data_IF_708931943386
#
_entry.id   IF_708931943386
#
_cell.length_a   1.000
_cell.length_b   1.000
_cell.length_c   1.000
_cell.angle_alpha   90.00
_cell.angle_beta   90.00
_cell.angle_gamma   90.00
#
_symmetry.space_group_name_H-M   'P 1'
#
loop_
_entity.id
_entity.type
_entity.pdbx_description
1 polymer ?
#
# COMPACT_ATOMS: atom_id res chain seq x y z
N UNK A 1 43.60 32.81 -10.27
CA UNK A 1 45.29 32.55 -10.31
C UNK A 1 45.57 31.79 -8.83
N UNK A 2 45.59 30.63 -8.46
CA UNK A 2 46.23 29.97 -7.74
C UNK A 2 45.96 28.27 -8.09
N UNK A 3 47.60 28.06 -8.78
CA UNK A 3 47.98 26.86 -9.05
C UNK A 3 49.04 26.17 -8.02
N UNK A 4 48.39 24.88 -7.38
CA UNK A 4 49.66 24.13 -7.17
C UNK A 4 49.55 22.94 -7.86
N UNK A 5 50.73 22.49 -8.23
CA UNK A 5 51.26 21.46 -8.74
C UNK A 5 52.21 20.37 -7.92
N UNK A 6 52.28 18.96 -7.84
CA UNK A 6 53.37 18.05 -7.29
C UNK A 6 52.64 16.69 -6.82
N UNK A 7 52.32 15.68 -7.18
CA UNK A 7 53.43 14.63 -7.38
C UNK A 7 53.84 13.43 -6.62
N UNK A 8 52.98 12.23 -7.09
CA UNK A 8 53.15 11.47 -6.18
C UNK A 8 52.67 9.57 -7.93
N UNK A 9 54.06 9.53 -7.71
CA UNK A 9 54.07 8.22 -9.10
C UNK A 9 54.15 7.52 -8.42
N UNK A 10 53.40 6.33 -9.30
CA UNK A 10 53.42 4.87 -9.48
C UNK A 10 53.75 3.86 -8.78
N UNK A 11 52.81 2.63 -8.53
CA UNK A 11 53.09 1.38 -7.71
C UNK A 11 52.13 0.68 -8.15
N UNK A 12 52.69 -0.58 -8.80
CA UNK A 12 52.01 -1.46 -9.68
C UNK A 12 50.56 -2.23 -9.75
N UNK A 13 50.85 -2.29 -11.21
CA UNK A 13 49.64 -2.99 -12.53
C UNK A 13 48.87 -4.39 -11.29
N UNK A 14 47.77 -4.59 -12.66
CA UNK A 14 47.30 -5.77 -12.42
C UNK A 14 46.37 -6.62 -11.40
N UNK A 15 45.13 -6.14 -11.71
CA UNK A 15 43.45 -6.93 -11.88
C UNK A 15 42.27 -6.66 -12.72
N UNK A 16 42.61 -6.85 -14.20
CA UNK A 16 41.18 -6.64 -14.68
C UNK A 16 39.83 -7.28 -14.04
N UNK A 17 39.04 -6.40 -13.67
CA UNK A 17 38.27 -6.19 -13.03
C UNK A 17 36.97 -5.19 -14.00
N UNK A 18 36.76 -5.61 -15.27
CA UNK A 18 35.53 -5.03 -15.54
C UNK A 18 34.33 -5.45 -14.93
N UNK A 19 34.14 -4.28 -14.16
CA UNK A 19 32.64 -4.32 -13.62
C UNK A 19 32.24 -2.89 -13.47
N UNK A 20 31.27 -2.59 -14.75
CA UNK A 20 30.70 -1.33 -14.61
C UNK A 20 29.77 -2.11 -13.36
N UNK A 21 29.69 -0.60 -12.71
CA UNK A 21 28.90 -0.24 -11.75
C UNK A 21 27.52 0.11 -12.18
N UNK A 22 26.94 -0.95 -12.73
CA UNK A 22 25.45 -0.58 -13.55
C UNK A 22 25.01 -0.25 -12.04
N UNK A 23 24.15 1.21 -11.80
CA UNK A 23 23.34 1.78 -11.29
C UNK A 23 21.98 0.47 -10.50
N UNK A 24 22.53 0.48 -9.48
CA UNK A 24 21.77 -0.12 -9.06
C UNK A 24 20.19 0.04 -9.04
N UNK A 25 19.44 -0.50 -9.96
CA UNK A 25 17.86 0.05 -10.46
C UNK A 25 17.15 -0.47 -9.25
N UNK A 26 16.36 0.04 -8.67
CA UNK A 26 15.67 -0.67 -7.50
C UNK A 26 15.12 -2.26 -7.63
N UNK A 27 15.25 -2.54 -6.40
CA UNK A 27 15.47 -4.15 -6.46
C UNK A 27 13.80 -4.28 -7.01
N UNK A 28 13.65 -5.38 -8.09
CA UNK A 28 12.45 -6.13 -8.64
C UNK A 28 10.96 -5.71 -7.96
N UNK A 29 10.12 -5.32 -8.09
CA UNK A 29 8.89 -4.99 -7.51
C UNK A 29 8.87 -5.50 -6.10
N UNK A 30 9.18 -4.79 -5.45
CA UNK A 30 8.34 -4.80 -3.59
C UNK A 30 7.34 -4.31 -3.77
N UNK A 31 5.87 -5.92 -4.40
CA UNK A 31 4.93 -5.32 -4.54
C UNK A 31 4.14 -4.49 -3.91
N UNK A 32 3.67 -3.53 -4.71
CA UNK A 32 2.81 -2.38 -3.92
C UNK A 32 1.91 -2.87 -2.56
N UNK A 33 2.21 -2.62 -1.22
CA UNK A 33 1.24 -2.82 -0.36
C UNK A 33 0.40 -1.30 -0.02
N UNK A 34 -0.89 -1.47 0.19
CA UNK A 34 -1.95 -1.05 0.69
C UNK A 34 -1.58 -1.57 2.24
N UNK A 35 -1.95 -0.10 3.05
CA UNK A 35 -1.90 -0.26 4.41
C UNK A 35 -3.33 -0.16 5.22
N UNK A 36 -3.43 -0.43 6.39
CA UNK A 36 -4.48 -1.05 6.95
C UNK A 36 -4.69 -0.57 8.09
N UNK A 37 -5.47 0.05 9.02
CA UNK A 37 -6.08 -0.26 10.47
C UNK A 37 -7.21 -0.75 10.68
N UNK A 38 -7.57 -1.47 11.40
CA UNK A 38 -9.11 -1.41 12.12
C UNK A 38 -9.37 -1.14 13.43
N UNK A 39 -10.01 -0.34 14.23
CA UNK A 39 -10.52 -0.58 15.10
C UNK A 39 -11.62 -1.30 15.20
N UNK A 40 -12.02 -1.85 16.18
CA UNK A 40 -13.09 -2.54 16.88
C UNK A 40 -13.70 -1.15 17.61
N UNK A 41 -15.20 -1.32 17.63
CA UNK A 41 -15.88 0.40 18.27
C UNK A 41 -16.72 -0.48 19.45
N UNK A 42 -16.76 -1.91 19.21
CA UNK A 42 -17.27 -2.44 20.77
C UNK A 42 -15.99 -2.75 21.60
N UNK A 43 -15.19 -3.14 21.58
CA UNK A 43 -14.14 -3.38 22.53
C UNK A 43 -12.53 -2.24 22.44
N UNK A 44 -12.75 -1.35 21.64
CA UNK A 44 -11.39 -0.55 21.43
C UNK A 44 -10.07 -1.33 21.06
N UNK A 45 -10.27 -2.45 20.85
CA UNK A 45 -9.27 -2.83 19.80
C UNK A 45 -8.87 -3.08 18.41
N UNK A 46 -7.32 -2.28 18.48
CA UNK A 46 -6.70 -1.92 17.08
C UNK A 46 -6.31 -3.15 16.48
N UNK A 47 -5.89 -3.00 15.22
CA UNK A 47 -5.63 -3.86 14.23
C UNK A 47 -4.92 -3.15 12.76
N UNK A 48 -3.72 -3.93 12.88
CA UNK A 48 -3.09 -3.63 11.47
C UNK A 48 -2.25 -4.10 10.74
N UNK A 49 -1.57 -3.67 9.64
CA UNK A 49 -0.98 -4.63 8.37
C UNK A 49 -0.97 -4.09 7.12
N UNK A 50 -0.76 -4.90 6.30
CA UNK A 50 -0.44 -4.64 5.14
C UNK A 50 -1.50 -5.60 4.17
N UNK A 51 -1.82 -5.33 3.12
CA UNK A 51 -2.37 -6.34 2.26
C UNK A 51 -2.30 -6.51 0.67
N UNK A 52 -2.48 -7.52 0.17
CA UNK A 52 -1.76 -7.52 -1.16
C UNK A 52 -2.80 -6.96 -2.33
N UNK A 53 -2.01 -6.59 -3.38
CA UNK A 53 -2.80 -6.08 -4.50
C UNK A 53 -3.93 -7.40 -4.91
N UNK A 54 -5.06 -6.92 -5.13
CA UNK A 54 -5.65 -7.46 -6.25
C UNK A 54 -5.58 -7.02 -7.51
N UNK A 55 -4.94 -7.02 -8.75
CA UNK A 55 -4.63 -7.26 -9.80
C UNK A 55 -6.09 -6.05 -10.55
N UNK A 56 -5.65 -5.10 -10.57
CA UNK A 56 -6.64 -4.09 -11.39
C UNK A 56 -8.25 -3.41 -10.73
N UNK A 57 -8.43 -2.26 -10.68
CA UNK A 57 -9.64 -1.64 -10.20
C UNK A 57 -10.67 -1.82 -10.82
N UNK A 58 -10.75 -2.29 -12.26
CA UNK A 58 -11.56 -2.42 -12.68
C UNK A 58 -12.24 -3.98 -12.16
N UNK A 59 -11.88 -4.63 -11.96
CA UNK A 59 -12.73 -5.75 -11.67
C UNK A 59 -14.37 -5.26 -10.97
N UNK A 60 -15.28 -6.31 -10.89
CA UNK A 60 -16.65 -5.87 -10.55
C UNK A 60 -16.33 -6.17 -9.22
N UNK A 61 -17.16 -5.62 -8.04
CA UNK A 61 -17.04 -5.52 -6.43
C UNK A 61 -18.31 -6.19 -6.36
N UNK A 62 -18.44 -7.35 -5.56
CA UNK A 62 -19.16 -7.86 -4.59
C UNK A 62 -20.50 -7.23 -4.08
N UNK A 63 -21.49 -7.58 -4.27
CA UNK A 63 -22.75 -6.67 -3.71
C UNK A 63 -22.68 -6.92 -2.21
N UNK A 64 -23.03 -5.63 -1.72
CA UNK A 64 -22.80 -5.92 -0.54
C UNK A 64 -24.23 -6.74 0.31
N UNK A 65 -23.58 -7.89 1.30
CA UNK A 65 -24.48 -9.06 1.99
C UNK A 65 -25.55 -7.67 2.83
N UNK A 66 -26.49 -8.08 2.90
CA UNK A 66 -28.02 -7.41 3.58
C UNK A 66 -27.87 -7.22 5.22
N UNK A 67 -26.93 -8.05 5.81
CA UNK A 67 -26.02 -7.97 7.24
C UNK A 67 -25.28 -6.44 7.41
N UNK A 68 -24.61 -6.34 6.13
CA UNK A 68 -23.43 -5.31 5.63
C UNK A 68 -23.92 -3.52 5.84
N UNK A 69 -23.94 -2.92 6.94
CA UNK A 69 -24.02 -1.80 7.28
C UNK A 69 -22.94 -1.12 7.21
N UNK A 70 -22.65 0.24 6.13
CA UNK A 70 -21.27 0.85 6.12
C UNK A 70 -21.85 2.59 6.02
N UNK A 71 -20.96 3.15 6.70
CA UNK A 71 -21.39 4.47 6.99
C UNK A 71 -20.25 5.34 7.04
N UNK A 72 -19.92 6.87 7.04
CA UNK A 72 -19.24 8.17 7.00
C UNK A 72 -18.12 7.40 6.26
N UNK A 73 -18.43 7.55 5.03
CA UNK A 73 -17.43 7.15 4.17
C UNK A 73 -16.58 8.40 3.68
N UNK A 74 -15.07 8.26 3.99
CA UNK A 74 -14.16 9.38 3.87
C UNK A 74 -13.00 8.88 2.72
N UNK A 75 -12.91 10.33 2.02
CA UNK A 75 -11.75 9.96 0.99
C UNK A 75 -10.71 11.11 1.20
N UNK A 76 -9.48 10.87 1.11
CA UNK A 76 -8.51 12.15 1.43
C UNK A 76 -7.01 11.70 1.06
N UNK A 77 -6.68 12.19 0.21
CA UNK A 77 -5.10 11.71 -0.48
C UNK A 77 -4.52 10.25 -1.09
N UNK A 78 -3.72 9.87 -0.05
CA UNK A 78 -3.77 8.36 -0.12
C UNK A 78 -4.72 7.60 0.81
N UNK A 79 -5.68 8.03 1.53
CA UNK A 79 -6.31 7.84 2.62
C UNK A 79 -8.19 7.42 2.18
N UNK A 80 -8.52 6.25 2.45
CA UNK A 80 -9.91 5.71 3.06
C UNK A 80 -10.43 5.53 3.69
N UNK A 81 -11.28 6.12 4.35
CA UNK A 81 -11.89 5.80 5.17
C UNK A 81 -13.43 5.46 5.69
N UNK A 82 -14.00 4.07 6.68
CA UNK A 82 -15.57 4.12 6.90
C UNK A 82 -15.57 3.13 8.02
N UNK A 83 -16.82 3.45 8.70
CA UNK A 83 -17.40 2.56 9.40
C UNK A 83 -18.04 1.43 9.25
N UNK A 84 -18.34 0.16 9.46
CA UNK A 84 -18.70 -0.60 9.23
C UNK A 84 -19.18 -1.91 10.48
N UNK A 85 -20.68 -2.35 10.00
CA UNK A 85 -20.91 -2.78 11.02
C UNK A 85 -21.63 -4.45 10.11
N UNK A 86 -21.46 -5.75 10.76
CA UNK A 86 -21.87 -7.08 9.91
C UNK A 86 -21.11 -7.99 10.45
N UNK A 87 -21.78 -9.39 10.18
CA UNK A 87 -21.42 -10.70 11.30
C UNK A 87 -20.29 -11.07 10.05
N UNK A 88 -19.75 -10.71 8.54
CA UNK A 88 -18.70 -10.84 7.60
C UNK A 88 -18.55 -10.26 6.79
N UNK A 89 -17.79 -9.48 6.25
CA UNK A 89 -17.33 -8.30 5.36
C UNK A 89 -15.82 -7.78 4.94
N UNK A 90 -15.76 -7.93 3.97
CA UNK A 90 -14.32 -7.25 3.52
C UNK A 90 -14.72 -6.11 2.95
N UNK A 91 -13.22 -5.13 3.34
CA UNK A 91 -13.08 -3.53 2.91
C UNK A 91 -12.42 -3.49 1.77
N UNK A 92 -12.54 -2.61 0.71
CA UNK A 92 -11.68 -2.48 -0.29
C UNK A 92 -11.31 -0.98 -0.69
N UNK A 93 -10.09 -0.64 -1.23
CA UNK A 93 -9.85 0.99 -1.75
C UNK A 93 -8.91 0.42 -2.72
N UNK A 94 -9.33 1.32 -4.12
CA UNK A 94 -9.00 1.57 -5.29
C UNK A 94 -7.84 2.83 -5.35
N UNK A 95 -6.97 2.41 -5.73
CA UNK A 95 -5.75 3.29 -5.91
C UNK A 95 -5.53 3.84 -7.00
N UNK A 96 -5.02 5.23 -7.59
CA UNK A 96 -4.57 6.25 -8.80
C UNK A 96 -2.90 4.74 -9.65
N UNK A 97 -2.77 3.80 -8.75
CA UNK A 97 -2.03 2.92 -9.59
C UNK A 97 -2.55 1.90 -10.29
N UNK A 98 -3.85 1.91 -10.34
CA UNK A 98 -5.02 1.23 -11.05
C UNK A 98 -5.16 0.00 -10.49
N UNK A 99 -4.56 -0.04 -9.18
CA UNK A 99 -5.04 -1.94 -8.66
C UNK A 99 -5.74 -1.40 -7.47
N UNK A 100 -6.47 -2.69 -7.25
CA UNK A 100 -7.49 -3.02 -6.30
C UNK A 100 -6.94 -3.35 -4.79
N UNK A 101 -6.50 -3.00 -3.50
CA UNK A 101 -6.45 -3.48 -2.31
C UNK A 101 -7.49 -3.89 -1.30
N UNK A 102 -8.04 -5.12 -1.05
CA UNK A 102 -9.17 -5.23 0.04
C UNK A 102 -8.31 -6.37 1.25
N UNK A 103 -9.35 -6.13 2.47
CA UNK A 103 -9.00 -6.96 3.49
C UNK A 103 -10.36 -7.18 4.26
N UNK A 104 -9.90 -8.56 4.35
CA UNK A 104 -10.89 -9.49 5.15
C UNK A 104 -11.10 -9.89 6.42
N UNK A 105 -11.70 -9.28 7.07
CA UNK A 105 -11.51 -9.77 8.88
C UNK A 105 -12.95 -9.67 9.52
N UNK A 106 -14.05 -8.78 8.74
CA UNK A 106 -14.83 -8.03 9.49
C UNK A 106 -15.97 -8.92 10.05
N UNK A 107 -16.38 -8.96 11.32
CA UNK A 107 -17.52 -9.78 12.16
C UNK A 107 -17.32 -8.78 13.20
N UNK A 108 -18.51 -7.82 13.35
CA UNK A 108 -18.55 -6.99 13.94
C UNK A 108 -18.57 -5.81 13.77
N UNK A 109 -18.65 -4.41 14.40
CA UNK A 109 -18.15 -3.28 14.28
C UNK A 109 -17.04 -2.44 14.32
N UNK A 110 -16.70 -1.98 13.39
CA UNK A 110 -15.18 -1.10 13.03
C UNK A 110 -15.39 0.03 12.21
N UNK A 111 -14.08 0.84 12.86
CA UNK A 111 -13.71 1.85 11.70
C UNK A 111 -12.97 1.55 11.28
N UNK A 112 -12.74 1.60 9.74
CA UNK A 112 -11.37 1.11 9.07
C UNK A 112 -10.87 2.00 8.38
N UNK A 113 -9.23 2.08 8.55
CA UNK A 113 -8.62 2.78 7.07
C UNK A 113 -7.80 2.50 6.48
N UNK A 114 -7.90 2.18 4.86
CA UNK A 114 -7.12 1.91 4.09
C UNK A 114 -5.80 3.07 3.53
N UNK A 115 -4.66 2.55 3.16
CA UNK A 115 -3.94 4.12 3.09
C UNK A 115 -3.07 3.31 1.55
N UNK A 116 -3.38 3.97 0.21
CA UNK A 116 -2.52 3.45 -1.00
C UNK A 116 -1.06 2.98 -0.58
N UNK A 117 -0.40 2.25 -1.54
CA UNK A 117 1.29 2.42 -1.60
C UNK A 117 1.86 3.78 -2.04
N UNK A 118 2.61 4.13 -1.50
CA UNK A 118 3.59 5.29 -1.64
C UNK A 118 3.34 5.79 -3.46
N UNK A 119 2.84 7.37 -3.90
CA UNK A 119 2.58 8.00 -4.91
C UNK A 119 1.56 7.41 -5.15
N UNK A 120 0.54 6.75 -4.72
CA UNK A 120 -0.82 6.71 -4.77
C UNK A 120 -2.22 7.40 -4.47
N UNK A 121 -3.11 7.74 -5.06
CA UNK A 121 -4.06 8.30 -4.10
C UNK A 121 -5.16 7.30 -3.91
N UNK A 122 -6.56 7.12 -2.94
CA UNK A 122 -7.51 7.15 -3.09
C UNK A 122 -8.51 7.34 -3.66
N UNK A 123 -9.08 6.34 -5.13
CA UNK A 123 -9.87 6.86 -5.38
C UNK A 123 -11.18 6.97 -5.23
N UNK A 124 -11.71 5.70 -4.49
CA UNK A 124 -12.74 5.03 -4.51
C UNK A 124 -12.50 3.91 -3.27
N UNK A 125 -13.69 3.64 -2.32
CA UNK A 125 -13.48 2.09 -1.41
C UNK A 125 -14.89 1.97 -1.03
N UNK A 126 -15.06 0.98 -0.49
CA UNK A 126 -15.75 -0.06 -0.02
C UNK A 126 -16.06 -1.10 0.83
N UNK A 127 -16.98 -1.67 0.88
CA UNK A 127 -17.00 -3.07 1.22
C UNK A 127 -18.11 -3.63 0.81
N UNK A 128 -17.89 -4.88 0.93
CA UNK A 128 -18.92 -5.85 0.40
C UNK A 128 -19.02 -7.46 1.41
N UNK A 129 -19.88 -8.04 1.41
CA UNK A 129 -19.66 -9.25 2.43
C UNK A 129 -20.01 -10.46 1.62
N UNK A 130 -20.01 -11.49 2.26
CA UNK A 130 -20.31 -12.93 1.97
C UNK A 130 -21.89 -13.22 1.99
#
# INVERSE_FOLDING_TARGET
>A
MKSWNALGIVGASALCAAGIAVGTAPPADAAAKASYTWLDLVTGRGYSGTTARLSGNEAEVPPRSPSLDCRDPYLSGSGYALSCWGDDFHVFVDCSDGDRYAYGRGAGEYRIIFTCPSGATALRGGAYGN
#
